data_IF_535272487003
#
_entry.id   IF_535272487003
#
_cell.length_a   1.000
_cell.length_b   1.000
_cell.length_c   1.000
_cell.angle_alpha   90.00
_cell.angle_beta   90.00
_cell.angle_gamma   90.00
#
_symmetry.space_group_name_H-M   'P 1'
#
loop_
_entity.id
_entity.type
_entity.pdbx_description
1 polymer ?
#
# COMPACT_ATOMS: atom_id res chain seq x y z
N UNK A 1 25.32 14.63 -3.05
CA UNK A 1 24.43 13.89 -3.60
C UNK A 1 24.15 12.90 -2.58
N UNK A 2 22.67 12.99 -1.86
CA UNK A 2 22.38 11.73 -1.03
C UNK A 2 21.96 10.49 -1.53
N UNK A 3 22.47 9.46 -1.23
CA UNK A 3 22.60 7.95 -1.03
C UNK A 3 21.36 7.33 -0.44
N UNK A 4 20.48 6.70 -1.01
CA UNK A 4 19.25 6.03 -0.34
C UNK A 4 19.41 4.61 -0.84
N UNK A 5 19.13 4.01 0.57
CA UNK A 5 19.14 2.50 0.41
C UNK A 5 17.28 2.44 0.25
N UNK A 6 16.91 1.77 -0.47
CA UNK A 6 15.13 1.35 -0.71
C UNK A 6 15.12 0.20 -0.73
N UNK A 7 13.91 -0.63 0.16
CA UNK A 7 13.79 -2.14 0.19
C UNK A 7 12.39 -1.69 -0.57
N UNK A 8 12.66 -3.15 -1.07
CA UNK A 8 10.92 -3.64 -1.77
C UNK A 8 11.17 -2.60 -3.30
N UNK A 9 12.30 -2.20 -3.56
CA UNK A 9 12.47 -0.94 -5.07
C UNK A 9 11.78 -1.53 -6.84
N UNK A 10 11.70 -2.70 -6.53
CA UNK A 10 11.25 -3.26 -7.83
C UNK A 10 9.43 -3.12 -6.99
N UNK A 11 8.69 -3.49 -6.08
CA UNK A 11 7.54 -3.38 -5.89
C UNK A 11 6.73 -2.19 -6.70
N UNK A 12 5.54 -1.92 -5.98
CA UNK A 12 4.40 -1.09 -6.43
C UNK A 12 5.19 0.65 -5.82
N UNK A 13 4.96 0.43 -5.00
CA UNK A 13 5.76 1.83 -4.11
C UNK A 13 7.06 1.94 -4.18
N UNK A 14 7.69 1.14 -4.20
CA UNK A 14 9.34 1.14 -3.93
C UNK A 14 9.85 1.58 -5.55
N UNK A 15 9.06 1.41 -6.37
CA UNK A 15 9.49 1.74 -7.45
C UNK A 15 9.10 3.11 -8.06
N UNK A 16 8.31 3.11 -7.48
CA UNK A 16 7.72 4.85 -7.97
C UNK A 16 8.30 5.82 -6.97
N UNK A 17 8.34 5.51 -5.68
CA UNK A 17 9.35 6.36 -4.65
C UNK A 17 10.90 6.42 -5.76
N UNK A 18 11.54 5.17 -5.79
CA UNK A 18 12.76 5.29 -6.94
C UNK A 18 13.11 6.20 -7.61
N UNK A 19 12.29 6.41 -8.47
CA UNK A 19 11.98 6.62 -9.67
C UNK A 19 11.86 8.64 -9.71
N UNK A 20 11.11 8.60 -8.29
CA UNK A 20 10.85 10.33 -7.94
C UNK A 20 12.31 10.15 -7.58
N UNK A 21 13.18 9.86 -6.70
CA UNK A 21 14.08 10.32 -6.56
C UNK A 21 15.30 10.38 -7.15
N UNK A 22 15.25 9.61 -8.08
CA UNK A 22 16.54 9.18 -9.24
C UNK A 22 16.44 11.14 -10.06
N UNK A 23 14.90 10.92 -10.45
CA UNK A 23 14.41 12.42 -11.21
C UNK A 23 15.13 13.95 -10.43
N UNK A 24 14.94 13.52 -8.73
CA UNK A 24 15.15 14.82 -8.05
C UNK A 24 16.97 14.71 -8.02
N UNK A 25 18.02 13.54 -8.66
CA UNK A 25 19.45 13.56 -8.39
C UNK A 25 19.68 12.99 -7.19
N UNK A 26 19.08 12.14 -7.00
CA UNK A 26 19.48 11.37 -5.58
C UNK A 26 20.23 10.03 -6.18
N UNK A 27 20.97 9.35 -5.45
CA UNK A 27 21.69 8.16 -5.62
C UNK A 27 20.84 7.15 -4.86
N UNK A 28 20.26 6.10 -6.09
CA UNK A 28 20.46 4.86 -5.46
C UNK A 28 20.58 3.49 -5.18
N UNK A 29 20.38 3.07 -4.02
CA UNK A 29 20.59 1.28 -4.05
C UNK A 29 18.93 0.74 -3.42
N UNK A 30 18.62 -0.09 -4.62
CA UNK A 30 17.58 -1.28 -4.54
C UNK A 30 17.44 -2.03 -4.18
N UNK A 31 16.63 -2.84 -3.14
CA UNK A 31 17.06 -3.92 -3.14
C UNK A 31 15.87 -4.85 -3.39
N UNK A 32 15.46 -5.71 -3.80
CA UNK A 32 14.25 -6.93 -3.81
C UNK A 32 14.71 -8.12 -4.36
N UNK A 33 13.41 -8.86 -3.47
CA UNK A 33 13.44 -10.13 -4.18
C UNK A 33 13.27 -10.17 -5.70
N UNK A 34 12.43 -9.71 -6.16
CA UNK A 34 12.17 -9.90 -7.83
C UNK A 34 13.68 -8.96 -8.43
N UNK A 35 13.95 -9.02 -9.76
CA UNK A 35 14.71 -8.64 -10.39
C UNK A 35 14.11 -7.03 -10.81
N UNK A 36 14.50 -6.31 -10.55
CA UNK A 36 14.29 -4.74 -10.65
C UNK A 36 15.03 -4.42 -12.80
N UNK A 37 13.47 -3.90 -13.77
CA UNK A 37 14.48 -4.23 -14.59
C UNK A 37 14.78 -2.26 -15.03
N UNK A 38 14.22 -1.76 -14.06
CA UNK A 38 14.45 -0.19 -14.56
C UNK A 38 16.27 0.16 -14.56
N UNK A 39 16.82 1.04 -15.35
CA UNK A 39 17.74 1.28 -15.98
C UNK A 39 18.06 2.86 -15.42
N UNK A 40 19.10 3.70 -14.50
CA UNK A 40 18.94 4.47 -14.76
C UNK A 40 20.82 5.06 -13.73
N UNK A 41 21.61 5.66 -14.51
CA UNK A 41 23.05 5.81 -13.96
C UNK A 41 23.46 6.15 -12.55
N UNK A 42 22.55 6.73 -11.75
CA UNK A 42 22.39 6.54 -10.40
C UNK A 42 21.62 6.02 -9.56
N UNK A 43 21.45 4.65 -10.25
CA UNK A 43 20.80 3.07 -9.67
C UNK A 43 21.45 1.96 -9.14
N UNK A 44 22.31 1.96 -8.60
CA UNK A 44 22.46 0.36 -8.28
C UNK A 44 21.03 -0.77 -7.48
N UNK A 45 20.64 -1.44 -8.65
CA UNK A 45 19.38 -2.44 -8.85
C UNK A 45 20.39 -4.03 -7.98
N UNK A 46 20.30 -4.22 -6.97
CA UNK A 46 20.51 -5.71 -6.48
C UNK A 46 19.45 -6.08 -6.05
N UNK A 47 19.61 -7.45 -6.26
CA UNK A 47 18.36 -8.37 -6.60
C UNK A 47 18.99 -9.46 -5.39
N UNK A 48 18.10 -9.70 -4.29
CA UNK A 48 18.53 -9.52 -2.69
C UNK A 48 17.03 -10.07 -1.92
N UNK A 49 17.82 -11.02 -0.85
CA UNK A 49 16.81 -11.13 0.19
C UNK A 49 16.90 -10.25 1.40
N UNK A 50 16.39 -9.22 2.07
CA UNK A 50 16.69 -8.68 3.16
C UNK A 50 16.65 -9.17 4.90
N UNK A 51 16.25 -10.50 4.75
CA UNK A 51 16.91 -11.58 5.88
C UNK A 51 18.31 -11.81 5.98
N UNK A 52 18.81 -11.94 4.48
CA UNK A 52 20.38 -12.09 4.12
C UNK A 52 20.91 -10.59 5.17
N UNK A 53 21.59 -10.69 6.35
CA UNK A 53 22.04 -9.64 6.85
C UNK A 53 23.75 -9.46 6.73
N UNK A 54 23.88 -10.17 5.99
CA UNK A 54 25.77 -10.44 5.11
C UNK A 54 25.67 -9.53 3.78
N UNK A 55 24.20 -9.68 2.81
CA UNK A 55 24.09 -8.56 2.19
C UNK A 55 24.11 -7.85 2.13
N UNK A 56 23.47 -7.40 3.32
CA UNK A 56 22.81 -6.38 3.61
C UNK A 56 24.25 -4.94 4.05
N UNK A 57 24.91 -5.78 4.95
CA UNK A 57 26.13 -5.52 5.34
C UNK A 57 27.31 -5.01 4.10
N UNK A 58 27.29 -5.59 3.15
CA UNK A 58 27.96 -5.81 2.02
C UNK A 58 27.60 -4.59 1.29
N UNK A 59 26.55 -3.84 1.16
CA UNK A 59 26.03 -2.81 0.50
C UNK A 59 26.03 -1.31 1.31
N UNK A 60 26.28 -1.64 2.45
CA UNK A 60 26.20 -0.66 3.37
C UNK A 60 28.42 -0.29 3.75
N UNK A 61 28.73 -0.89 3.25
CA UNK A 61 30.10 -1.29 3.42
C UNK A 61 30.51 -0.58 1.58
N UNK A 62 30.29 -0.66 0.94
CA UNK A 62 30.42 -0.07 -0.85
C UNK A 62 29.63 1.51 -0.48
N UNK A 63 28.52 1.52 0.11
CA UNK A 63 27.95 3.02 0.05
C UNK A 63 27.40 3.36 1.36
N UNK A 64 27.70 4.66 2.01
CA UNK A 64 27.66 5.39 3.14
C UNK A 64 26.30 5.94 2.19
N UNK A 65 25.13 5.70 3.23
CA UNK A 65 23.59 6.10 3.39
C UNK A 65 23.47 7.19 4.11
N UNK A 66 22.78 8.01 3.72
CA UNK A 66 21.86 9.18 4.30
C UNK A 66 20.39 8.55 5.07
N UNK A 67 19.54 7.77 3.93
CA UNK A 67 18.64 7.44 4.61
C UNK A 67 18.46 5.92 4.42
N UNK A 68 17.61 4.85 5.17
CA UNK A 68 16.74 3.87 4.26
C UNK A 68 15.55 4.03 4.32
N UNK A 69 14.73 4.10 3.17
CA UNK A 69 13.17 3.81 3.26
C UNK A 69 12.94 2.31 3.11
N UNK A 70 12.53 1.51 4.08
CA UNK A 70 12.30 0.37 4.04
C UNK A 70 10.91 0.16 3.36
N UNK A 71 10.22 -0.40 2.53
CA UNK A 71 8.80 -0.15 1.68
C UNK A 71 8.59 -1.91 1.67
N UNK A 72 9.59 -2.52 1.79
CA UNK A 72 9.37 -3.81 1.65
C UNK A 72 8.69 -4.76 2.65
N UNK A 73 7.78 -5.57 1.60
CA UNK A 73 6.61 -6.58 2.49
C UNK A 73 6.50 -7.25 1.90
N UNK A 74 6.15 -8.71 2.25
CA UNK A 74 5.13 -9.87 2.02
C UNK A 74 3.77 -9.39 2.40
N UNK A 75 2.95 -9.55 1.31
CA UNK A 75 1.20 -9.65 1.29
C UNK A 75 0.67 -10.68 1.77
N UNK A 76 -0.09 -10.72 3.15
CA UNK A 76 -0.74 -12.27 3.30
C UNK A 76 -1.42 -13.11 1.84
N UNK A 77 -2.00 -11.98 1.27
CA UNK A 77 -2.65 -12.68 0.13
C UNK A 77 -1.49 -13.31 -1.45
N UNK A 78 -0.50 -12.45 -1.54
CA UNK A 78 0.70 -12.96 -2.58
C UNK A 78 1.44 -14.29 -2.32
N UNK A 79 1.50 -14.95 -1.10
CA UNK A 79 2.02 -15.74 -0.81
C UNK A 79 0.98 -16.98 0.32
N UNK A 80 1.32 -18.77 0.01
CA UNK A 80 0.96 -19.57 1.43
C UNK A 80 1.76 -19.47 2.59
N UNK A 81 2.90 -19.73 2.61
CA UNK A 81 3.98 -19.86 3.33
C UNK A 81 3.92 -18.29 4.33
N UNK A 82 3.04 -18.93 5.49
CA UNK A 82 3.23 -17.59 6.82
C UNK A 82 4.19 -17.25 7.24
N UNK A 83 5.42 -18.13 7.22
CA UNK A 83 6.88 -18.31 8.42
C UNK A 83 7.45 -17.57 7.18
N UNK A 84 7.49 -17.77 5.76
CA UNK A 84 8.19 -16.82 4.66
C UNK A 84 7.94 -15.34 4.38
N UNK A 85 6.31 -15.14 4.77
CA UNK A 85 5.90 -13.69 5.06
C UNK A 85 6.51 -13.01 6.63
N UNK A 86 5.95 -14.04 8.03
CA UNK A 86 6.32 -13.12 9.11
C UNK A 86 8.53 -13.18 9.00
N UNK A 87 8.99 -13.98 8.45
CA UNK A 87 10.41 -13.94 8.70
C UNK A 87 10.50 -12.82 7.26
N UNK A 88 10.17 -12.72 6.58
CA UNK A 88 10.55 -11.54 5.13
C UNK A 88 9.96 -9.97 6.78
N UNK A 89 8.81 -9.95 6.99
CA UNK A 89 8.11 -8.57 7.27
C UNK A 89 9.40 -8.07 8.80
N UNK A 90 9.71 -8.97 9.39
CA UNK A 90 9.46 -9.11 11.17
C UNK A 90 11.53 -9.43 10.93
N UNK A 91 12.10 -10.38 10.51
CA UNK A 91 13.19 -10.51 10.59
C UNK A 91 14.26 -9.75 9.59
N UNK A 92 13.33 -9.21 8.84
CA UNK A 92 13.82 -8.56 7.63
C UNK A 92 14.27 -7.23 8.19
N UNK A 93 13.66 -6.69 9.19
CA UNK A 93 13.06 -5.40 9.55
C UNK A 93 13.90 -5.59 10.44
N UNK A 94 14.07 -6.32 11.27
CA UNK A 94 15.19 -6.02 12.50
C UNK A 94 16.46 -6.08 11.76
N UNK A 95 16.52 -7.10 10.51
CA UNK A 95 18.23 -6.90 9.88
C UNK A 95 18.39 -5.58 9.58
N UNK A 96 17.37 -4.48 8.83
CA UNK A 96 17.74 -3.23 8.53
C UNK A 96 17.84 -2.19 9.42
N UNK A 97 17.18 -2.54 10.75
CA UNK A 97 17.65 -2.17 12.16
C UNK A 97 18.67 -2.12 12.18
N UNK A 98 19.24 -3.04 12.42
CA UNK A 98 20.80 -3.70 12.80
C UNK A 98 22.04 -3.00 11.90
N UNK A 99 21.55 -3.11 10.54
CA UNK A 99 22.55 -2.60 9.80
C UNK A 99 22.76 -1.54 9.91
N UNK A 100 21.40 -0.48 9.97
CA UNK A 100 21.25 0.85 10.02
C UNK A 100 22.48 1.56 11.29
N UNK A 101 21.91 0.88 12.62
CA UNK A 101 22.89 1.30 13.55
C UNK A 101 24.19 1.12 13.34
N UNK A 102 24.32 -0.38 12.85
CA UNK A 102 25.81 -0.73 12.68
C UNK A 102 26.53 -0.05 11.55
N UNK A 103 26.10 0.28 10.66
CA UNK A 103 26.22 1.31 9.33
C UNK A 103 26.03 3.04 9.83
N UNK A 104 26.08 3.48 11.02
CA UNK A 104 25.30 4.92 11.10
C UNK A 104 24.61 5.81 10.12
N UNK A 105 23.63 4.78 9.28
CA UNK A 105 22.62 5.08 9.00
C UNK A 105 21.67 6.46 9.69
N UNK A 106 21.86 7.64 9.41
CA UNK A 106 20.87 8.16 10.61
C UNK A 106 19.63 8.53 10.03
N UNK A 107 19.02 7.77 9.75
CA UNK A 107 17.30 7.62 9.16
C UNK A 107 16.92 6.43 8.63
N UNK A 108 15.51 5.83 9.50
CA UNK A 108 14.61 5.06 8.41
C UNK A 108 13.54 5.61 8.37
N UNK A 109 12.89 5.46 7.17
CA UNK A 109 11.49 5.88 6.77
C UNK A 109 10.92 4.20 6.61
N UNK A 110 9.68 3.96 7.29
CA UNK A 110 8.84 3.01 7.42
C UNK A 110 7.68 2.95 6.84
N UNK A 111 7.09 2.09 5.43
CA UNK A 111 5.97 2.37 5.44
C UNK A 111 5.00 1.24 6.42
N UNK A 112 4.13 1.49 7.09
CA UNK A 112 3.06 0.38 7.98
C UNK A 112 2.13 0.62 6.95
N UNK A 113 0.97 -0.04 7.88
CA UNK A 113 -0.17 -0.18 7.19
C UNK A 113 -1.59 0.60 7.87
N UNK A 114 -2.75 0.44 7.62
CA UNK A 114 -3.92 0.03 8.34
C UNK A 114 -4.23 -0.63 8.71
N UNK A 115 -3.83 -2.01 8.54
CA UNK A 115 -4.12 -3.35 8.48
C UNK A 115 -3.59 -3.64 10.25
N UNK A 116 -3.06 -2.63 10.83
CA UNK A 116 -2.69 -2.72 12.20
C UNK A 116 -4.42 -2.71 12.89
N UNK A 117 -5.38 -1.97 12.49
CA UNK A 117 -6.71 -2.76 13.12
C UNK A 117 -7.42 -3.27 12.48
N UNK A 118 -8.26 -4.15 13.51
CA UNK A 118 -9.17 -4.49 13.38
C UNK A 118 -11.13 -4.90 13.12
N UNK A 119 -10.83 -3.05 13.86
CA UNK A 119 -12.32 -2.73 14.65
C UNK A 119 -12.66 -1.48 14.11
N UNK A 120 -13.71 -1.31 13.42
CA UNK A 120 -14.31 0.11 13.45
C UNK A 120 -14.35 0.87 14.64
N UNK A 121 -14.01 2.27 14.76
CA UNK A 121 -13.67 3.21 15.82
C UNK A 121 -15.05 4.03 15.89
N UNK A 122 -15.62 4.16 15.29
CA UNK A 122 -16.72 5.03 14.63
C UNK A 122 -16.24 6.70 14.77
N UNK A 123 -14.94 6.60 14.41
CA UNK A 123 -14.26 8.44 14.41
C UNK A 123 -13.06 7.99 13.75
N UNK A 124 -12.25 8.61 13.17
CA UNK A 124 -10.57 8.67 12.78
C UNK A 124 -9.91 8.20 13.47
N UNK A 125 -9.02 7.32 12.91
CA UNK A 125 -8.03 6.31 13.74
C UNK A 125 -6.65 7.65 13.97
N UNK A 126 -6.23 7.43 15.59
CA UNK A 126 -5.28 8.44 16.05
C UNK A 126 -4.08 7.92 16.15
N UNK A 127 -3.01 8.13 15.75
CA UNK A 127 -1.51 7.58 16.27
C UNK A 127 -1.56 6.48 17.25
N UNK A 128 -1.76 7.32 18.30
CA UNK A 128 -1.89 6.91 19.79
C UNK A 128 -3.08 5.57 19.90
N UNK A 129 -3.92 5.15 19.22
CA UNK A 129 -5.31 3.84 19.57
C UNK A 129 -4.17 2.88 19.09
N UNK A 130 -4.49 2.16 19.83
CA UNK A 130 -3.83 0.54 20.28
C UNK A 130 -4.61 -0.28 19.24
N UNK A 131 -3.08 -0.49 18.24
CA UNK A 131 -3.22 -2.13 17.21
C UNK A 131 -3.99 -2.82 17.56
N UNK A 132 -4.45 -3.19 16.67
CA UNK A 132 -5.70 -4.84 17.21
C UNK A 132 -5.71 -5.58 15.55
N UNK A 133 -4.25 -5.76 15.42
CA UNK A 133 -4.46 -6.67 14.01
C UNK A 133 -4.83 -7.61 14.22
N UNK A 134 -5.98 -8.06 13.09
CA UNK A 134 -6.72 -9.64 12.76
C UNK A 134 -5.65 -10.54 11.94
N UNK A 135 -4.89 -10.12 11.25
CA UNK A 135 -4.28 -10.76 10.65
C UNK A 135 -2.84 -10.71 10.76
N UNK A 136 -2.04 -11.95 10.18
CA UNK A 136 -0.70 -12.09 10.21
C UNK A 136 -0.16 -10.58 9.46
N UNK A 137 0.01 -10.40 8.45
CA UNK A 137 0.62 -9.00 7.67
C UNK A 137 0.00 -8.02 8.77
N UNK A 138 -1.03 -7.90 9.37
CA UNK A 138 -1.17 -6.62 10.26
C UNK A 138 -0.62 -6.55 11.60
N UNK A 139 0.04 -7.68 11.84
CA UNK A 139 0.54 -8.41 13.40
C UNK A 139 1.90 -8.10 12.33
N UNK A 140 2.56 -8.60 11.78
CA UNK A 140 3.96 -8.10 10.89
C UNK A 140 4.25 -7.15 10.97
N UNK A 141 3.77 -6.12 10.32
CA UNK A 141 3.74 -4.91 10.88
C UNK A 141 3.73 -3.80 11.76
N UNK A 142 3.09 -4.42 12.66
CA UNK A 142 2.96 -3.83 14.15
C UNK A 142 4.27 -4.27 14.47
N UNK A 143 4.71 -5.59 14.40
CA UNK A 143 5.91 -5.81 15.03
C UNK A 143 7.31 -5.26 14.63
N UNK A 144 6.95 -4.87 13.10
CA UNK A 144 8.11 -4.02 12.47
C UNK A 144 8.53 -2.71 13.30
N UNK A 145 7.31 -2.13 13.57
CA UNK A 145 7.18 -0.87 14.09
C UNK A 145 7.39 -0.73 15.51
N UNK A 146 7.22 -2.02 16.69
CA UNK A 146 8.04 -2.17 17.58
C UNK A 146 9.56 -2.43 17.62
N UNK A 147 9.66 -3.10 16.40
CA UNK A 147 11.40 -3.29 16.21
C UNK A 147 12.28 -1.59 15.72
N UNK A 148 11.38 -0.89 15.24
CA UNK A 148 11.91 0.37 14.97
C UNK A 148 12.23 1.25 16.33
N UNK A 149 11.13 1.09 17.21
CA UNK A 149 11.54 1.60 18.05
C UNK A 149 12.27 1.68 19.00
N UNK A 150 12.89 0.27 19.11
CA UNK A 150 13.75 -0.41 19.88
C UNK A 150 15.15 0.46 19.77
N UNK A 151 14.78 1.08 18.55
CA UNK A 151 16.59 1.80 18.03
C UNK A 151 16.24 3.29 17.98
N UNK A 152 15.42 3.54 18.51
CA UNK A 152 14.87 5.30 19.13
C UNK A 152 16.45 6.25 19.08
N UNK A 153 17.01 5.67 19.76
CA UNK A 153 18.33 6.73 20.18
C UNK A 153 19.30 6.00 19.21
N UNK A 154 19.51 5.31 18.19
CA UNK A 154 20.60 4.74 17.06
C UNK A 154 20.14 5.55 15.89
N UNK A 155 18.84 6.12 15.76
CA UNK A 155 18.69 6.72 14.44
C UNK A 155 17.29 7.29 14.26
N UNK A 156 16.96 8.36 13.38
CA UNK A 156 15.83 8.84 13.85
C UNK A 156 14.82 7.66 12.34
N UNK A 157 13.85 7.14 12.95
CA UNK A 157 12.94 6.72 13.00
C UNK A 157 11.79 7.80 12.49
N UNK A 158 10.91 7.50 11.28
CA UNK A 158 9.59 7.98 10.95
C UNK A 158 8.78 6.71 10.13
N UNK A 159 7.93 6.76 10.59
CA UNK A 159 6.32 5.58 9.93
C UNK A 159 5.71 5.94 9.70
N UNK A 160 5.40 5.41 8.92
CA UNK A 160 3.75 6.19 7.97
C UNK A 160 3.27 4.84 7.84
N UNK A 161 1.62 5.21 8.96
CA UNK A 161 1.14 4.18 8.51
C UNK A 161 -0.27 4.22 7.27
N UNK A 162 -0.38 3.71 6.21
CA UNK A 162 -0.29 4.17 4.76
C UNK A 162 -1.77 2.86 4.74
N UNK A 163 -3.35 3.61 4.23
CA UNK A 163 -4.17 3.12 3.88
C UNK A 163 -4.21 2.64 2.57
N UNK A 164 -4.49 2.05 1.53
CA UNK A 164 -4.66 1.22 0.48
C UNK A 164 -3.58 2.71 -0.45
N UNK A 165 -2.65 2.39 -1.12
CA UNK A 165 -1.39 3.30 -1.63
C UNK A 165 -2.41 3.12 -3.57
N UNK A 166 -2.83 4.42 -3.72
CA UNK A 166 -3.30 4.76 -5.07
C UNK A 166 -2.72 5.79 -5.99
N UNK A 167 -2.45 4.78 -7.15
CA UNK A 167 -1.69 5.71 -8.38
C UNK A 167 -2.22 5.07 -9.67
N UNK A 168 -1.84 5.54 -10.58
CA UNK A 168 -1.97 5.22 -12.29
C UNK A 168 -2.14 3.87 -12.13
N UNK A 169 -0.86 3.34 -12.15
CA UNK A 169 -1.06 1.63 -12.43
C UNK A 169 -1.21 0.81 -11.10
N UNK A 170 -2.24 1.16 -10.25
CA UNK A 170 -2.69 0.24 -8.84
C UNK A 170 -4.22 -0.51 -9.93
N UNK A 171 -3.58 -1.61 -9.85
CA UNK A 171 -4.58 -2.47 -10.52
C UNK A 171 -5.10 -3.85 -9.69
N UNK A 172 -4.19 -5.42 -9.05
CA UNK A 172 -4.95 -5.95 -8.35
C UNK A 172 -6.92 -5.84 -8.68
N UNK A 173 -7.45 -6.08 -7.21
CA UNK A 173 -9.02 -6.29 -7.05
C UNK A 173 -9.79 -5.11 -7.60
N UNK A 174 -9.00 -3.80 -7.90
CA UNK A 174 -9.60 -2.58 -8.61
C UNK A 174 -10.02 -2.84 -10.26
N UNK A 175 -9.41 -3.45 -10.48
CA UNK A 175 -9.43 -4.04 -12.03
C UNK A 175 -10.68 -4.53 -12.66
N UNK A 176 -11.15 -5.40 -11.16
CA UNK A 176 -12.70 -6.02 -11.53
C UNK A 176 -13.70 -4.67 -11.50
N UNK A 177 -13.86 -4.02 -10.53
CA UNK A 177 -14.36 -2.90 -10.20
C UNK A 177 -14.37 -2.14 -11.91
N UNK A 178 -13.10 -1.55 -12.35
CA UNK A 178 -12.94 -0.80 -13.72
C UNK A 178 -13.45 -1.71 -14.58
N UNK A 179 -13.30 -3.17 -14.60
CA UNK A 179 -13.97 -3.65 -15.92
C UNK A 179 -15.44 -3.84 -15.73
N UNK A 180 -16.21 -3.80 -14.47
CA UNK A 180 -17.25 -3.72 -14.79
C UNK A 180 -18.30 -1.96 -15.61
N UNK A 181 -16.98 -0.76 -14.74
CA UNK A 181 -17.27 0.02 -15.47
C UNK A 181 -17.29 0.34 -17.06
N UNK A 182 -16.04 -0.15 -17.45
CA UNK A 182 -15.84 0.10 -18.87
C UNK A 182 -16.84 -0.83 -19.70
N UNK A 183 -17.61 -2.00 -18.78
CA UNK A 183 -18.60 -2.48 -19.71
C UNK A 183 -19.79 -2.16 -20.00
N UNK A 184 -20.26 -0.66 -18.84
CA UNK A 184 -21.69 -0.38 -18.57
C UNK A 184 -22.39 -1.58 -17.51
N UNK A 185 -21.97 -2.21 -16.82
CA UNK A 185 -22.39 -2.83 -16.00
C UNK A 185 -22.69 -2.73 -14.88
N UNK A 186 -23.58 -2.64 -13.41
CA UNK A 186 -24.14 -2.33 -12.25
C UNK A 186 -22.50 -2.55 -11.78
N UNK A 187 -21.85 -1.31 -10.99
CA UNK A 187 -20.87 -1.57 -9.83
C UNK A 187 -21.86 -1.81 -8.31
N UNK A 188 -21.54 -2.83 -7.52
CA UNK A 188 -22.28 -3.41 -6.53
C UNK A 188 -21.49 -2.75 -5.38
N UNK A 189 -22.42 -2.18 -4.88
CA UNK A 189 -21.67 -2.15 -2.77
C UNK A 189 -22.17 -2.50 -1.95
N UNK A 190 -21.79 -2.87 -0.56
CA UNK A 190 -22.07 -3.67 0.38
C UNK A 190 -23.18 -2.91 1.13
N UNK A 191 -24.44 -3.74 1.32
CA UNK A 191 -25.86 -2.78 2.56
C UNK A 191 -25.83 -1.08 1.38
N UNK A 192 -25.77 0.14 1.47
CA UNK A 192 -26.55 1.53 0.76
C UNK A 192 -25.22 1.67 0.17
N UNK A 193 -24.08 1.25 0.54
CA UNK A 193 -22.71 1.86 0.22
C UNK A 193 -22.11 3.23 0.42
N UNK A 194 -22.60 3.34 1.84
CA UNK A 194 -22.34 4.71 2.98
C UNK A 194 -20.67 4.47 3.26
N UNK A 195 -20.40 3.33 3.83
CA UNK A 195 -18.96 3.19 4.41
C UNK A 195 -18.33 4.15 3.80
N UNK A 196 -17.00 5.01 4.23
CA UNK A 196 -16.00 5.19 4.21
C UNK A 196 -14.87 4.98 4.09
N UNK A 197 -13.96 4.42 3.45
CA UNK A 197 -12.76 3.84 3.53
C UNK A 197 -11.31 5.07 2.34
N UNK A 198 -10.88 4.98 3.42
CA UNK A 198 -9.15 6.16 3.08
C UNK A 198 -8.32 5.80 1.98
N UNK A 199 -8.30 6.44 1.28
CA UNK A 199 -6.76 6.26 -0.17
C UNK A 199 -5.67 7.35 0.80
N UNK A 200 -4.70 7.04 -0.28
CA UNK A 200 -3.56 7.68 -0.31
C UNK A 200 -2.76 7.79 -1.66
N UNK A 201 -2.98 9.32 -2.28
CA UNK A 201 -2.31 9.03 -3.34
C UNK A 201 -0.38 8.64 -2.99
N UNK A 202 0.32 8.04 -4.17
CA UNK A 202 1.44 7.46 -4.31
C UNK A 202 2.61 8.42 -4.33
N UNK A 203 2.23 9.76 -5.04
CA UNK A 203 2.93 10.98 -5.13
C UNK A 203 2.86 11.86 -3.64
N UNK A 204 1.67 11.63 -3.32
CA UNK A 204 1.61 12.49 -1.91
C UNK A 204 2.03 11.43 -0.30
N UNK A 205 2.96 10.20 -0.62
CA UNK A 205 3.42 9.71 0.42
C UNK A 205 4.55 9.50 -0.33
N UNK A 206 5.37 10.07 -1.33
CA UNK A 206 6.83 10.26 -1.76
C UNK A 206 6.99 11.30 -1.53
N UNK A 207 5.86 12.13 -1.30
CA UNK A 207 6.26 13.75 -0.66
C UNK A 207 6.68 13.72 0.61
N UNK A 208 5.38 12.68 1.62
CA UNK A 208 5.94 12.38 2.72
C UNK A 208 7.74 12.01 3.05
N UNK A 209 7.36 10.95 2.75
CA UNK A 209 9.08 10.62 2.17
C UNK A 209 9.84 11.45 2.31
N UNK A 210 10.04 12.32 1.37
CA UNK A 210 11.70 13.23 1.29
C UNK A 210 10.82 14.28 2.25
N UNK A 211 9.82 14.26 2.75
CA UNK A 211 9.66 15.39 3.89
C UNK A 211 10.27 14.56 5.54
N UNK A 212 10.17 13.55 5.38
CA UNK A 212 10.85 12.65 6.60
C UNK A 212 12.07 12.75 6.47
N UNK A 213 13.00 12.64 5.26
CA UNK A 213 14.73 13.13 4.95
C UNK A 213 14.90 14.34 5.84
N UNK A 214 13.88 15.55 6.19
CA UNK A 214 14.70 16.20 7.38
C UNK A 214 13.52 16.79 8.55
N UNK A 215 12.79 16.03 8.95
CA UNK A 215 11.99 15.68 10.09
C UNK A 215 13.54 15.24 11.05
N UNK A 216 13.56 16.24 11.94
CA UNK A 216 14.63 15.98 13.44
C UNK A 216 14.39 14.49 14.49
N UNK A 217 13.41 14.41 14.47
CA UNK A 217 12.51 13.48 15.14
C UNK A 217 12.13 12.51 15.06
N UNK A 218 11.68 11.30 15.51
CA UNK A 218 11.44 9.67 15.46
C UNK A 218 9.92 10.04 15.44
N UNK A 219 8.84 9.35 14.82
CA UNK A 219 7.46 9.32 14.93
C UNK A 219 7.03 8.95 14.23
N UNK A 220 5.21 8.32 14.83
CA UNK A 220 4.73 7.46 13.62
C UNK A 220 3.31 8.77 13.19
N UNK A 221 3.11 8.70 12.02
CA UNK A 221 2.15 9.29 11.10
C UNK A 221 1.54 8.68 10.47
N UNK A 222 -0.41 9.03 10.71
CA UNK A 222 -1.19 8.35 9.94
C UNK A 222 -1.11 9.23 8.38
N UNK A 223 -1.43 8.58 7.62
CA UNK A 223 -1.61 9.60 6.27
C UNK A 223 -2.58 9.03 5.52
N UNK A 224 -3.12 9.99 4.85
CA UNK A 224 -4.45 9.80 3.53
C UNK A 224 -4.74 10.82 3.18
N UNK A 225 -6.00 10.67 1.90
CA UNK A 225 -6.50 11.95 1.43
C UNK A 225 -7.82 12.59 2.68
N UNK A 226 -7.86 13.67 2.12
CA UNK A 226 -8.95 14.41 3.22
C UNK A 226 -10.33 14.41 2.39
N UNK A 227 -11.13 14.37 3.15
CA UNK A 227 -12.70 14.56 2.86
C UNK A 227 -13.28 13.68 2.23
N UNK A 228 -13.00 12.34 2.58
CA UNK A 228 -13.09 11.08 2.75
C UNK A 228 -14.51 10.73 2.25
N UNK A 229 -15.27 10.38 1.05
CA UNK A 229 -16.60 10.06 0.35
C UNK A 229 -16.98 8.47 0.75
N UNK A 230 -18.23 8.20 0.67
CA UNK A 230 -18.51 6.97 0.93
C UNK A 230 -18.22 6.18 -0.63
N UNK A 231 -18.10 5.05 -0.74
CA UNK A 231 -18.21 4.06 -1.65
C UNK A 231 -19.36 4.61 -2.42
N UNK A 232 -20.20 4.68 -2.25
CA UNK A 232 -21.57 5.04 -3.49
C UNK A 232 -20.82 6.32 -4.00
N UNK A 233 -20.37 7.04 -3.47
CA UNK A 233 -20.57 8.22 -4.44
C UNK A 233 -19.03 8.80 -5.34
N UNK A 234 -18.09 7.85 -3.93
CA UNK A 234 -16.95 7.79 -5.32
C UNK A 234 -16.86 6.94 -6.49
N UNK A 235 -17.72 5.93 -6.16
CA UNK A 235 -18.12 5.04 -7.24
C UNK A 235 -18.85 5.77 -8.49
N UNK A 236 -19.75 6.69 -8.06
CA UNK A 236 -20.93 7.19 -8.49
C UNK A 236 -20.11 8.81 -9.52
N UNK A 237 -19.06 9.15 -8.85
CA UNK A 237 -18.06 10.15 -9.36
C UNK A 237 -17.23 9.79 -10.52
N UNK A 238 -16.88 8.21 -10.54
CA UNK A 238 -15.56 7.28 -11.25
C UNK A 238 -16.72 6.77 -12.61
N UNK A 239 -18.27 6.87 -12.52
CA UNK A 239 -19.18 6.09 -13.65
C UNK A 239 -19.52 7.41 -14.13
N UNK A 240 -19.76 8.34 -13.67
CA UNK A 240 -20.33 9.73 -14.17
C UNK A 240 -19.12 9.99 -15.21
N UNK A 241 -17.53 10.31 -14.71
CA UNK A 241 -16.80 10.78 -15.57
C UNK A 241 -16.11 9.83 -16.45
N UNK A 242 -16.55 8.50 -16.45
CA UNK A 242 -16.34 7.11 -17.64
C UNK A 242 -17.46 7.30 -18.71
N UNK A 243 -18.69 7.92 -18.19
CA UNK A 243 -19.62 8.10 -19.10
C UNK A 243 -20.28 6.74 -20.12
N UNK A 244 -19.73 5.61 -19.37
CA UNK A 244 -20.33 4.25 -19.94
C UNK A 244 -21.78 3.64 -19.36
N UNK A 245 -22.24 4.17 -18.99
CA UNK A 245 -24.41 3.91 -18.51
C UNK A 245 -24.16 3.14 -17.22
N UNK A 246 -23.33 2.87 -16.36
CA UNK A 246 -22.78 2.07 -15.46
C UNK A 246 -23.78 2.98 -14.47
N UNK A 247 -23.75 1.96 -13.16
CA UNK A 247 -24.75 2.37 -12.08
C UNK A 247 -23.89 1.59 -10.71
N UNK A 248 -24.38 2.72 -9.69
CA UNK A 248 -24.46 1.65 -8.21
C UNK A 248 -25.46 1.40 -7.86
N UNK A 249 -25.33 -0.07 -7.76
CA UNK A 249 -26.41 -1.10 -7.36
C UNK A 249 -26.16 -1.25 -5.78
N UNK A 250 -26.72 -1.85 -5.11
CA UNK A 250 -26.51 -2.17 -3.77
C UNK A 250 -26.71 -3.74 -3.28
N UNK A 251 -26.21 -3.68 -2.68
CA UNK A 251 -26.27 -5.76 -2.31
C UNK A 251 -26.84 -5.83 -0.58
N UNK A 252 -27.56 -6.54 -0.37
CA UNK A 252 -27.89 -6.61 1.37
C UNK A 252 -27.01 -7.17 2.03
N UNK A 253 -26.57 -5.73 2.84
CA UNK A 253 -25.54 -6.88 4.04
C UNK A 253 -24.91 -7.36 4.46
N UNK A 254 -25.78 -7.66 5.60
CA UNK A 254 -25.94 -9.40 6.15
C UNK A 254 -25.64 -10.59 5.19
N UNK A 255 -26.71 -10.89 4.30
CA UNK A 255 -26.22 -12.30 3.39
C UNK A 255 -25.42 -12.28 2.82
N UNK A 256 -24.99 -10.83 1.86
CA UNK A 256 -23.38 -10.79 1.43
C UNK A 256 -22.53 -11.21 1.88
N UNK A 257 -22.06 -10.37 3.45
CA UNK A 257 -20.86 -11.32 4.45
C UNK A 257 -21.10 -12.06 4.57
N UNK A 258 -22.15 -12.94 4.39
CA UNK A 258 -22.63 -14.34 4.82
C UNK A 258 -22.07 -15.39 3.85
N UNK A 259 -22.26 -14.88 2.31
CA UNK A 259 -21.84 -15.59 1.27
C UNK A 259 -20.59 -15.36 0.87
N UNK A 260 -20.29 -14.26 0.99
CA UNK A 260 -18.63 -13.63 0.94
C UNK A 260 -17.58 -14.73 2.19
N UNK A 261 -18.22 -14.48 3.17
CA UNK A 261 -17.33 -15.58 4.32
C UNK A 261 -17.42 -17.15 3.97
N UNK A 262 -18.55 -17.54 3.19
CA UNK A 262 -18.70 -18.93 3.15
C UNK A 262 -17.73 -19.66 1.94
N UNK A 263 -18.01 -18.52 0.41
CA UNK A 263 -16.95 -18.55 -0.59
C UNK A 263 -15.56 -18.43 -0.15
N UNK A 264 -14.73 -17.77 1.03
CA UNK A 264 -13.84 -17.86 1.12
C UNK A 264 -13.18 -19.11 1.96
N UNK A 265 -14.22 -19.85 2.95
CA UNK A 265 -13.74 -21.22 3.52
C UNK A 265 -14.04 -21.99 2.34
N UNK A 266 -14.71 -21.72 1.32
CA UNK A 266 -14.48 -22.66 0.43
C UNK A 266 -13.66 -22.83 -0.93
N UNK A 267 -12.82 -21.40 -0.24
CA UNK A 267 -11.47 -20.97 -1.56
C UNK A 267 -12.01 -20.79 -2.93
N UNK A 268 -13.13 -20.63 -2.96
CA UNK A 268 -13.17 -19.74 -3.88
C UNK A 268 -13.47 -18.20 -4.67
N UNK A 269 -13.32 -17.42 -3.54
CA UNK A 269 -13.31 -16.16 -3.47
C UNK A 269 -12.22 -15.19 -3.79
N UNK A 270 -11.39 -14.50 -4.26
CA UNK A 270 -10.53 -13.60 -4.11
C UNK A 270 -10.31 -12.97 -3.12
N UNK A 271 -11.50 -12.39 -2.54
CA UNK A 271 -11.65 -11.37 -1.48
C UNK A 271 -10.90 -12.55 0.03
N UNK A 272 -10.39 -11.68 0.98
CA UNK A 272 -9.83 -12.13 1.88
C UNK A 272 -10.45 -11.71 3.66
N UNK A 273 -10.69 -11.57 4.53
CA UNK A 273 -11.28 -11.02 5.77
C UNK A 273 -11.00 -9.63 5.87
N UNK A 274 -10.04 -8.85 5.44
CA UNK A 274 -9.54 -7.71 5.36
C UNK A 274 -10.38 -6.66 4.76
N UNK A 275 -10.76 -7.90 3.22
CA UNK A 275 -11.21 -6.93 2.00
C UNK A 275 -12.62 -6.72 2.99
N UNK A 276 -13.36 -7.61 3.37
CA UNK A 276 -14.52 -7.61 3.74
C UNK A 276 -14.96 -6.21 4.62
N UNK A 277 -13.78 -6.53 5.25
CA UNK A 277 -13.82 -4.90 6.29
C UNK A 277 -14.42 -3.89 5.32
N UNK A 278 -13.20 -3.46 4.76
CA UNK A 278 -12.44 -2.63 3.16
C UNK A 278 -14.18 -1.87 3.13
N UNK A 279 -15.01 -3.32 2.52
CA UNK A 279 -16.42 -2.93 1.24
C UNK A 279 -17.25 -2.60 2.24
N UNK A 280 -17.51 -3.23 3.53
CA UNK A 280 -18.32 -3.15 4.32
C UNK A 280 -18.06 -2.47 5.96
N UNK A 281 -16.91 -1.56 6.28
CA UNK A 281 -17.02 -0.98 7.65
C UNK A 281 -16.49 0.63 7.17
N UNK A 282 -15.92 1.69 8.26
CA UNK A 282 -15.88 2.88 8.28
C UNK A 282 -14.38 2.75 8.04
N UNK A 283 -13.44 3.30 7.67
CA UNK A 283 -11.89 3.09 8.02
C UNK A 283 -11.08 4.74 7.80
N UNK A 284 -10.83 5.62 8.45
CA UNK A 284 -10.26 6.53 8.00
C UNK A 284 -9.13 6.82 9.24
N UNK A 285 -7.92 7.74 8.66
CA UNK A 285 -7.05 7.95 9.74
C UNK A 285 -7.39 9.44 9.83
N UNK A 286 -7.30 9.61 11.27
CA UNK A 286 -6.48 11.37 11.81
C UNK A 286 -5.33 11.87 10.94
N UNK A 287 -5.29 13.07 10.11
CA UNK A 287 -4.26 13.38 9.67
C UNK A 287 -3.40 14.01 10.00
N UNK A 288 -4.08 15.01 11.28
CA UNK A 288 -3.97 16.27 12.02
C UNK A 288 -2.33 16.12 12.20
N UNK A 289 -2.07 15.37 12.72
CA UNK A 289 -0.10 14.85 13.38
C UNK A 289 0.86 15.24 12.09
N UNK A 290 0.59 14.72 11.56
CA UNK A 290 1.43 14.98 10.02
C UNK A 290 1.25 16.33 8.96
N UNK A 291 0.03 16.55 8.87
CA UNK A 291 -0.25 18.10 8.85
C UNK A 291 0.73 18.82 9.29
N UNK A 292 0.64 18.82 10.83
CA UNK A 292 1.53 20.08 11.68
C UNK A 292 2.14 19.93 11.87
N UNK A 293 3.15 18.52 12.08
CA UNK A 293 4.40 18.44 12.19
C UNK A 293 5.55 18.50 10.83
N UNK A 294 5.01 17.84 10.07
CA UNK A 294 5.74 18.07 8.78
C UNK A 294 5.17 18.85 7.95
N UNK A 295 4.39 19.41 7.91
CA UNK A 295 3.56 20.70 6.69
C UNK A 295 3.14 19.62 5.40
N UNK A 296 2.64 18.59 5.43
CA UNK A 296 2.31 18.09 4.70
C UNK A 296 0.77 18.14 4.29
N UNK A 297 0.56 18.19 3.07
CA UNK A 297 -1.14 18.02 2.32
C UNK A 297 -1.37 17.12 1.21
N UNK A 298 -2.42 16.43 1.43
CA UNK A 298 -3.13 15.54 0.07
C UNK A 298 -3.19 16.54 -0.79
N UNK A 299 -2.77 16.07 -2.23
CA UNK A 299 -3.44 16.56 -3.44
C UNK A 299 -4.44 15.90 -4.01
N UNK A 300 -5.04 14.83 -3.67
CA UNK A 300 -6.02 14.56 -4.32
C UNK A 300 -6.87 14.04 -3.80
N UNK A 301 -8.13 13.64 -3.96
CA UNK A 301 -9.32 12.85 -3.28
C UNK A 301 -9.09 11.17 -3.05
N UNK A 302 -10.19 10.68 -2.66
CA UNK A 302 -10.21 8.86 -3.24
C UNK A 302 -10.69 9.25 -4.53
N UNK A 303 -11.85 10.24 -4.84
CA UNK A 303 -12.26 9.78 -6.02
C UNK A 303 -11.87 10.29 -7.53
N UNK A 304 -10.93 11.42 -7.40
CA UNK A 304 -9.81 11.22 -8.09
C UNK A 304 -8.82 10.39 -8.55
N UNK A 305 -8.21 9.74 -7.33
CA UNK A 305 -7.33 8.79 -7.16
C UNK A 305 -8.01 7.37 -8.24
N UNK A 306 -8.99 7.19 -7.82
CA UNK A 306 -9.74 6.25 -7.77
C UNK A 306 -10.35 6.56 -10.09
N UNK A 307 -10.40 7.59 -10.06
CA UNK A 307 -10.71 7.83 -11.83
C UNK A 307 -9.47 8.06 -12.62
N UNK A 308 -8.14 8.36 -11.85
CA UNK A 308 -7.22 8.29 -12.15
C UNK A 308 -6.75 6.95 -12.33
N UNK A 309 -6.78 5.90 -11.84
CA UNK A 309 -6.48 4.14 -11.48
C UNK A 309 -7.40 3.73 -12.60
N UNK A 310 -8.47 4.22 -13.06
CA UNK A 310 -9.73 3.65 -14.44
C UNK A 310 -9.23 4.11 -15.69
N UNK A 311 -8.70 5.45 -15.57
CA UNK A 311 -8.25 5.83 -16.64
C UNK A 311 -7.19 5.44 -17.54
N UNK A 312 -6.47 5.09 -16.53
CA UNK A 312 -5.29 4.06 -17.44
C UNK A 312 -5.67 2.66 -17.03
N UNK A 313 -6.65 1.70 -16.62
CA UNK A 313 -7.04 0.95 -16.50
C UNK A 313 -7.55 0.42 -18.36
N UNK A 314 -8.80 2.03 -18.21
CA UNK A 314 -8.94 2.14 -19.62
C UNK A 314 -8.02 2.01 -21.08
N UNK A 315 -7.35 2.75 -21.02
CA UNK A 315 -5.99 3.19 -21.61
C UNK A 315 -5.48 2.03 -21.98
N UNK A 316 -5.13 1.22 -21.15
CA UNK A 316 -3.97 0.24 -21.20
C UNK A 316 -4.66 -1.16 -21.38
N UNK A 317 -5.91 -1.32 -21.50
CA UNK A 317 -6.72 -2.80 -21.44
C UNK A 317 -5.96 -4.02 -22.16
N UNK A 318 -5.66 -3.85 -23.31
CA UNK A 318 -5.01 -4.40 -24.14
C UNK A 318 -3.72 -5.13 -23.68
N UNK A 319 -2.61 -4.22 -23.15
CA UNK A 319 -1.47 -4.59 -22.44
C UNK A 319 -1.53 -5.20 -20.90
N UNK A 320 -2.17 -4.57 -20.36
CA UNK A 320 -2.85 -5.27 -18.81
C UNK A 320 -3.37 -6.64 -19.29
N UNK A 321 -4.28 -7.13 -19.81
CA UNK A 321 -4.82 -8.19 -20.16
C UNK A 321 -3.45 -8.90 -20.65
N UNK A 322 -2.58 -8.95 -21.00
CA UNK A 322 -1.10 -9.65 -21.72
C UNK A 322 0.08 -9.49 -20.85
N UNK A 323 -0.22 -9.13 -19.22
CA UNK A 323 1.03 -9.13 -18.43
C UNK A 323 0.85 -10.56 -17.79
N UNK A 324 2.49 -11.00 -17.05
CA UNK A 324 2.46 -12.03 -16.81
C UNK A 324 3.70 -12.00 -15.82
N UNK A 325 3.75 -12.37 -14.87
CA UNK A 325 5.40 -12.02 -13.87
C UNK A 325 5.61 -10.32 -13.21
N UNK A 326 3.80 -9.70 -13.17
CA UNK A 326 3.60 -8.42 -12.48
C UNK A 326 3.08 -8.53 -11.14
N UNK A 327 4.01 -7.73 -10.10
CA UNK A 327 3.81 -7.62 -8.55
C UNK A 327 2.61 -7.59 -8.63
N UNK A 328 1.40 -8.24 -7.64
CA UNK A 328 0.27 -8.52 -7.44
C UNK A 328 -0.75 -6.89 -7.37
N UNK A 329 -0.07 -5.68 -7.58
CA UNK A 329 -0.75 -4.62 -7.68
C UNK A 329 -0.50 -4.10 -9.05
N UNK A 330 0.14 -4.48 -10.05
CA UNK A 330 0.30 -3.89 -11.18
C UNK A 330 -0.56 -5.13 -12.42
N UNK A 331 -1.37 -6.18 -11.45
CA UNK A 331 -1.70 -7.34 -12.42
C UNK A 331 -3.10 -6.88 -12.17
N UNK A 332 -4.14 -7.63 -12.64
CA UNK A 332 -5.46 -7.80 -12.80
C UNK A 332 -6.04 -8.89 -11.98
N UNK A 333 -6.78 -8.97 -10.84
CA UNK A 333 -7.09 -10.44 -10.01
C UNK A 333 -7.62 -10.41 -10.74
N UNK A 334 -8.16 -12.27 -10.31
CA UNK A 334 -9.03 -13.04 -11.03
C UNK A 334 -10.62 -12.90 -10.37
N UNK A 335 -11.57 -12.87 -11.32
CA UNK A 335 -12.64 -12.58 -11.21
C UNK A 335 -13.26 -13.59 -10.22
N UNK A 336 -12.71 -14.99 -10.01
CA UNK A 336 -13.52 -15.86 -9.38
C UNK A 336 -14.97 -16.08 -9.44
N UNK A 337 -15.18 -16.15 -7.95
CA UNK A 337 -17.00 -16.22 -7.95
C UNK A 337 -17.45 -14.65 -8.29
N UNK A 338 -16.79 -13.97 -8.08
CA UNK A 338 -17.54 -12.34 -8.60
C UNK A 338 -17.86 -12.53 -9.84
N UNK A 339 -17.38 -13.40 -11.16
CA UNK A 339 -18.06 -13.00 -12.14
C UNK A 339 -19.14 -13.56 -12.40
N UNK A 340 -19.79 -14.05 -11.85
CA UNK A 340 -21.42 -14.29 -11.47
C UNK A 340 -22.21 -13.00 -11.06
N UNK A 341 -21.65 -11.90 -10.62
CA UNK A 341 -22.38 -10.70 -10.89
C UNK A 341 -22.32 -9.96 -11.52
N UNK A 342 -21.47 -10.33 -12.78
CA UNK A 342 -21.71 -10.11 -14.00
C UNK A 342 -22.87 -10.41 -14.92
N UNK A 343 -23.55 -11.47 -14.50
CA UNK A 343 -24.74 -12.11 -15.11
C UNK A 343 -26.09 -11.49 -14.28
N UNK A 344 -26.21 -10.60 -13.29
CA UNK A 344 -27.25 -9.83 -12.59
C UNK A 344 -27.03 -8.16 -13.07
N UNK A 345 -26.24 -7.86 -13.51
CA UNK A 345 -25.33 -6.73 -13.90
C UNK A 345 -25.74 -6.27 -15.23
#
# INVERSE_FOLDING_TARGET
MRNILITGGAGFFGDLLKKDLLREGFACVSIDLERDPFRHPGLKAVRGDIRDISLLDAICRETRFDAVFHCAAILAHAVKDKNFLWTSNVDGTRNIAEVAKRHGIPRVVFTSSNCLWAKNFGRPVMEDDEPEPAEIYGLSKWEGEKILAEYAGDFINVTFRCPTIMDEGRLGLLAILFEFIDEGRKVWVVGGGDNIYQFICAQDLITACKLALRHDKSGVFNIGSDNVRSFREVYGYVIEKAGTGSRVASLPKTPTLFAMRLAYWLKVSPLGPYQYKMIAEDFVFDTGKIKAELQWKPTLTNEEMLYNAYLYYHKNLADIKGRKDVSAHKQAAKMGIIRLLKWFS
#
